data_IF_899150332711
#
_entry.id   IF_899150332711
#
_cell.length_a   1.000
_cell.length_b   1.000
_cell.length_c   1.000
_cell.angle_alpha   90.00
_cell.angle_beta   90.00
_cell.angle_gamma   90.00
#
_symmetry.space_group_name_H-M   'P 1'
#
loop_
_entity.id
_entity.type
_entity.pdbx_description
1 polymer ?
2 polymer ?
3 polymer ?
#
# COMPACT_ATOMS: atom_id res chain seq x y z
N UNK A 22 -20.50 -33.87 -7.03
CA UNK A 22 -19.55 -32.80 -6.75
C UNK A 22 -20.08 -32.02 -5.55
N UNK A 23 -19.78 -32.49 -4.34
CA UNK A 23 -20.37 -31.98 -3.11
C UNK A 23 -19.53 -30.84 -2.57
N UNK A 24 -20.10 -29.64 -2.52
CA UNK A 24 -19.37 -28.51 -1.95
C UNK A 24 -19.18 -28.71 -0.46
N UNK A 25 -17.93 -28.82 -0.02
CA UNK A 25 -17.62 -29.03 1.39
C UNK A 25 -16.86 -27.89 2.03
N UNK A 26 -16.30 -26.96 1.26
CA UNK A 26 -15.56 -25.85 1.84
C UNK A 26 -15.59 -24.65 0.93
N UNK A 27 -14.96 -23.57 1.37
CA UNK A 27 -14.87 -22.32 0.63
C UNK A 27 -13.41 -21.96 0.40
N UNK A 28 -13.16 -21.16 -0.63
CA UNK A 28 -11.81 -20.65 -0.89
C UNK A 28 -11.93 -19.18 -1.26
N UNK A 29 -11.63 -18.32 -0.30
CA UNK A 29 -11.82 -16.88 -0.47
C UNK A 29 -10.65 -16.28 -1.24
N UNK A 30 -10.94 -15.74 -2.42
CA UNK A 30 -9.99 -14.94 -3.16
C UNK A 30 -10.10 -13.49 -2.73
N UNK A 31 -9.33 -12.61 -3.39
CA UNK A 31 -9.40 -11.17 -3.18
C UNK A 31 -9.16 -10.51 -4.52
N UNK A 32 -10.10 -9.70 -4.98
CA UNK A 32 -10.07 -9.13 -6.32
C UNK A 32 -9.95 -7.62 -6.19
N UNK A 33 -8.86 -7.07 -6.67
CA UNK A 33 -8.57 -5.66 -6.48
C UNK A 33 -8.72 -4.88 -7.78
N UNK A 34 -8.88 -3.56 -7.65
CA UNK A 34 -9.02 -2.65 -8.77
C UNK A 34 -8.32 -1.35 -8.41
N UNK A 35 -7.29 -0.99 -9.16
CA UNK A 35 -6.52 0.21 -8.87
C UNK A 35 -7.35 1.45 -9.23
N UNK A 36 -7.86 2.14 -8.23
CA UNK A 36 -8.58 3.37 -8.47
C UNK A 36 -7.62 4.53 -8.63
N UNK A 37 -8.15 5.67 -9.03
CA UNK A 37 -7.39 6.90 -9.15
C UNK A 37 -7.98 7.97 -8.25
N UNK A 38 -7.23 9.04 -8.06
CA UNK A 38 -7.71 10.21 -7.32
C UNK A 38 -8.03 11.31 -8.33
N UNK A 39 -9.31 11.61 -8.47
CA UNK A 39 -9.75 12.63 -9.42
C UNK A 39 -9.45 13.99 -8.79
N UNK A 40 -8.33 14.59 -9.19
CA UNK A 40 -8.03 15.95 -8.77
C UNK A 40 -8.87 16.93 -9.59
N UNK A 41 -9.36 17.97 -8.92
CA UNK A 41 -10.33 18.88 -9.52
C UNK A 41 -9.84 19.38 -10.87
N UNK A 42 -10.62 19.10 -11.90
CA UNK A 42 -10.25 19.41 -13.28
C UNK A 42 -10.45 20.90 -13.52
N UNK A 43 -9.37 21.67 -13.34
CA UNK A 43 -9.41 23.12 -13.51
C UNK A 43 -9.17 23.44 -14.98
N UNK A 44 -10.24 23.38 -15.76
CA UNK A 44 -10.19 23.76 -17.17
C UNK A 44 -11.57 24.26 -17.57
N UNK A 45 -11.61 25.41 -18.24
CA UNK A 45 -12.86 25.99 -18.70
C UNK A 45 -12.97 25.82 -20.21
N UNK A 46 -14.18 25.48 -20.67
CA UNK A 46 -14.40 25.12 -22.04
C UNK A 46 -15.27 23.89 -22.13
N UNK A 47 -16.39 23.98 -22.86
CA UNK A 47 -17.40 22.94 -22.79
C UNK A 47 -17.63 22.35 -24.17
N UNK A 48 -16.55 21.99 -24.86
CA UNK A 48 -16.69 21.25 -26.10
C UNK A 48 -17.39 19.91 -25.83
N UNK A 49 -17.99 19.36 -26.89
CA UNK A 49 -18.80 18.16 -26.73
C UNK A 49 -17.96 16.99 -26.21
N UNK A 50 -16.75 16.82 -26.74
CA UNK A 50 -15.89 15.74 -26.28
C UNK A 50 -15.46 15.96 -24.84
N UNK A 51 -15.08 17.19 -24.51
CA UNK A 51 -14.72 17.49 -23.13
C UNK A 51 -15.92 17.30 -22.21
N UNK A 52 -17.12 17.65 -22.69
CA UNK A 52 -18.30 17.48 -21.86
C UNK A 52 -18.61 16.00 -21.62
N UNK A 53 -18.40 15.16 -22.63
CA UNK A 53 -18.64 13.73 -22.45
C UNK A 53 -17.61 13.11 -21.52
N UNK A 54 -16.35 13.52 -21.66
CA UNK A 54 -15.32 13.07 -20.73
C UNK A 54 -15.67 13.49 -19.30
N UNK A 55 -16.13 14.73 -19.13
CA UNK A 55 -16.51 15.20 -17.81
C UNK A 55 -17.67 14.39 -17.25
N UNK A 56 -18.65 14.06 -18.08
CA UNK A 56 -19.78 13.28 -17.60
C UNK A 56 -19.33 11.89 -17.18
N UNK A 57 -18.42 11.28 -17.93
CA UNK A 57 -17.93 9.96 -17.56
C UNK A 57 -17.12 10.01 -16.27
N UNK A 58 -16.30 11.05 -16.11
CA UNK A 58 -15.55 11.21 -14.87
C UNK A 58 -16.48 11.39 -13.69
N UNK A 59 -17.57 12.14 -13.88
CA UNK A 59 -18.53 12.33 -12.80
C UNK A 59 -19.21 11.02 -12.44
N UNK A 60 -19.52 10.19 -13.44
CA UNK A 60 -20.07 8.87 -13.15
C UNK A 60 -19.06 7.99 -12.41
N UNK A 61 -17.77 8.13 -12.74
CA UNK A 61 -16.74 7.36 -12.06
C UNK A 61 -16.63 7.76 -10.59
N UNK A 62 -16.53 9.06 -10.33
CA UNK A 62 -16.49 9.56 -8.97
C UNK A 62 -17.74 9.17 -8.20
N UNK A 63 -18.88 9.21 -8.84
CA UNK A 63 -20.10 8.78 -8.17
C UNK A 63 -20.06 7.30 -7.84
N UNK A 64 -19.49 6.48 -8.72
CA UNK A 64 -19.38 5.06 -8.43
C UNK A 64 -18.51 4.83 -7.20
N UNK A 65 -17.36 5.52 -7.15
CA UNK A 65 -16.49 5.39 -5.99
C UNK A 65 -17.22 5.81 -4.72
N UNK A 66 -18.00 6.89 -4.80
CA UNK A 66 -18.71 7.39 -3.62
C UNK A 66 -19.76 6.40 -3.13
N UNK A 67 -20.58 5.88 -4.04
CA UNK A 67 -21.58 4.88 -3.64
C UNK A 67 -20.94 3.62 -3.09
N UNK A 68 -19.78 3.25 -3.62
CA UNK A 68 -19.09 2.08 -3.08
C UNK A 68 -18.60 2.33 -1.67
N UNK A 69 -18.04 3.51 -1.43
CA UNK A 69 -17.60 3.86 -0.08
C UNK A 69 -18.77 3.86 0.90
N UNK A 70 -19.95 4.26 0.43
CA UNK A 70 -21.11 4.18 1.31
C UNK A 70 -21.59 2.74 1.46
N UNK A 71 -21.33 1.89 0.48
CA UNK A 71 -21.72 0.49 0.58
C UNK A 71 -20.90 -0.24 1.63
N UNK A 72 -19.59 0.04 1.66
CA UNK A 72 -18.74 -0.49 2.72
C UNK A 72 -19.14 0.07 4.08
N UNK A 73 -18.99 1.38 4.25
CA UNK A 73 -19.24 2.03 5.53
C UNK A 73 -20.72 1.96 5.91
N UNK A 121 -24.09 -19.43 8.51
CA UNK A 121 -23.68 -18.24 7.78
C UNK A 121 -22.98 -18.64 6.51
N UNK A 122 -23.39 -18.05 5.40
CA UNK A 122 -22.81 -18.40 4.10
C UNK A 122 -21.64 -17.52 3.71
N UNK A 123 -21.53 -16.31 4.25
CA UNK A 123 -20.39 -15.48 3.92
C UNK A 123 -19.53 -15.26 5.16
N UNK A 124 -19.50 -16.23 6.06
CA UNK A 124 -18.67 -16.10 7.26
C UNK A 124 -17.19 -16.03 6.90
N UNK A 125 -16.77 -16.81 5.90
CA UNK A 125 -15.38 -16.78 5.46
C UNK A 125 -15.04 -15.45 4.81
N UNK A 126 -15.90 -14.96 3.91
CA UNK A 126 -15.64 -13.67 3.30
C UNK A 126 -15.73 -12.53 4.29
N UNK A 127 -16.65 -12.62 5.24
CA UNK A 127 -16.74 -11.61 6.29
C UNK A 127 -15.44 -11.55 7.09
N UNK A 128 -14.92 -12.72 7.50
CA UNK A 128 -13.67 -12.76 8.23
C UNK A 128 -12.51 -12.18 7.41
N UNK A 129 -12.44 -12.53 6.12
CA UNK A 129 -11.34 -12.00 5.32
C UNK A 129 -11.48 -10.50 5.14
N UNK A 130 -12.70 -9.98 5.08
CA UNK A 130 -12.88 -8.54 4.97
C UNK A 130 -12.40 -7.84 6.23
N UNK A 131 -12.77 -8.37 7.39
CA UNK A 131 -12.32 -7.79 8.64
C UNK A 131 -10.81 -7.87 8.78
N UNK A 132 -10.18 -8.87 8.18
CA UNK A 132 -8.72 -8.94 8.23
C UNK A 132 -8.10 -7.90 7.31
N UNK A 133 -8.64 -7.74 6.11
CA UNK A 133 -8.11 -6.71 5.22
C UNK A 133 -8.38 -5.31 5.72
N UNK A 134 -9.27 -5.14 6.70
CA UNK A 134 -9.44 -3.81 7.27
C UNK A 134 -8.36 -3.46 8.28
N UNK A 135 -7.55 -4.42 8.73
CA UNK A 135 -6.45 -4.13 9.64
C UNK A 135 -5.43 -3.24 8.95
N UNK A 136 -4.72 -2.45 9.73
CA UNK A 136 -3.77 -1.51 9.16
C UNK A 136 -2.53 -2.26 8.69
N UNK A 137 -2.19 -2.19 7.39
CA UNK A 137 -1.01 -2.83 6.82
C UNK A 137 -1.32 -3.78 5.75
N UNK A 138 -2.47 -4.44 5.79
CA UNK A 138 -2.86 -5.47 4.82
C UNK A 138 -3.07 -5.08 3.39
N UNK A 139 -3.66 -3.96 3.12
CA UNK A 139 -3.80 -3.55 1.82
C UNK A 139 -2.45 -3.29 1.40
N UNK A 140 -1.56 -2.75 2.18
CA UNK A 140 -0.20 -2.42 1.67
C UNK A 140 0.46 -3.65 1.28
N UNK A 141 0.30 -4.69 2.04
CA UNK A 141 1.00 -5.81 1.63
C UNK A 141 0.42 -6.31 0.35
N UNK A 142 -0.88 -6.49 0.12
CA UNK A 142 -1.53 -6.88 -1.17
C UNK A 142 -1.12 -6.01 -2.32
N UNK A 143 -1.05 -4.73 -2.19
CA UNK A 143 -0.58 -3.87 -3.22
C UNK A 143 0.83 -4.12 -3.60
N UNK A 144 1.72 -4.28 -2.66
CA UNK A 144 3.09 -4.62 -3.00
C UNK A 144 3.16 -5.94 -3.73
N UNK A 145 2.32 -6.87 -3.34
CA UNK A 145 2.30 -8.21 -3.90
C UNK A 145 2.01 -8.18 -5.39
N UNK A 146 0.78 -7.55 -5.74
CA UNK A 146 0.28 -7.56 -7.08
C UNK A 146 0.87 -6.43 -7.72
N UNK A 147 2.14 -6.19 -7.52
CA UNK A 147 2.66 -5.00 -8.10
C UNK A 147 3.07 -5.15 -9.51
N UNK A 148 4.03 -6.00 -9.84
CA UNK A 148 4.46 -6.06 -11.24
C UNK A 148 3.65 -7.03 -12.04
N UNK A 149 3.10 -8.05 -11.37
CA UNK A 149 2.25 -9.04 -12.01
C UNK A 149 0.79 -8.59 -11.97
N UNK A 150 -0.12 -9.50 -12.30
CA UNK A 150 -1.55 -9.29 -12.12
C UNK A 150 -2.17 -10.42 -11.31
N UNK A 151 -1.36 -11.11 -10.51
CA UNK A 151 -1.81 -12.22 -9.69
C UNK A 151 -0.70 -12.58 -8.72
N UNK A 152 -1.06 -12.80 -7.46
CA UNK A 152 -0.10 -13.17 -6.43
C UNK A 152 -0.81 -14.06 -5.42
N UNK A 153 -0.04 -14.58 -4.47
CA UNK A 153 -0.58 -15.37 -3.36
C UNK A 153 -0.03 -14.75 -2.09
N UNK A 154 -0.77 -13.84 -1.50
CA UNK A 154 -0.34 -13.14 -0.30
C UNK A 154 -0.78 -13.92 0.91
N UNK A 155 0.08 -13.97 1.93
CA UNK A 155 -0.25 -14.63 3.19
C UNK A 155 -0.61 -13.56 4.21
N UNK A 156 -1.86 -13.53 4.62
CA UNK A 156 -2.32 -12.53 5.57
C UNK A 156 -1.69 -12.78 6.94
N UNK A 157 -1.81 -11.78 7.81
CA UNK A 157 -1.09 -11.81 9.08
C UNK A 157 -1.59 -12.92 9.99
N UNK A 158 -2.84 -13.32 9.85
CA UNK A 158 -3.42 -14.33 10.73
C UNK A 158 -3.14 -15.75 10.28
N UNK A 159 -2.27 -15.96 9.31
CA UNK A 159 -1.85 -17.27 8.89
C UNK A 159 -2.47 -17.77 7.60
N UNK A 160 -3.59 -17.21 7.18
CA UNK A 160 -4.28 -17.69 5.99
C UNK A 160 -3.57 -17.18 4.75
N UNK A 161 -3.50 -18.03 3.74
CA UNK A 161 -2.89 -17.69 2.46
C UNK A 161 -4.01 -17.42 1.47
N UNK A 162 -4.13 -16.18 1.04
CA UNK A 162 -5.21 -15.75 0.15
C UNK A 162 -4.60 -15.52 -1.22
N UNK A 163 -5.44 -15.61 -2.24
CA UNK A 163 -5.00 -15.56 -3.64
C UNK A 163 -5.53 -14.26 -4.25
N UNK A 164 -4.73 -13.21 -4.18
CA UNK A 164 -5.17 -11.94 -4.71
C UNK A 164 -5.09 -11.95 -6.24
N UNK A 165 -5.66 -10.91 -6.84
CA UNK A 165 -5.79 -10.81 -8.30
C UNK A 165 -6.17 -9.38 -8.63
N UNK A 166 -5.69 -8.88 -9.76
CA UNK A 166 -5.95 -7.50 -10.16
C UNK A 166 -6.66 -7.52 -11.50
N UNK A 167 -8.00 -7.54 -11.46
CA UNK A 167 -8.76 -7.78 -12.68
C UNK A 167 -8.94 -6.54 -13.53
N UNK A 168 -8.80 -5.35 -12.97
CA UNK A 168 -8.94 -4.15 -13.77
C UNK A 168 -7.89 -3.15 -13.31
N UNK A 169 -7.45 -2.32 -14.25
CA UNK A 169 -6.47 -1.31 -13.93
C UNK A 169 -6.98 -0.02 -14.57
N UNK A 170 -7.72 0.76 -13.78
CA UNK A 170 -8.27 2.02 -14.26
C UNK A 170 -7.41 3.21 -13.90
N UNK A 171 -6.65 3.13 -12.80
CA UNK A 171 -5.72 4.19 -12.47
C UNK A 171 -4.78 4.46 -13.63
N UNK A 172 -4.26 3.40 -14.23
CA UNK A 172 -3.31 3.55 -15.33
C UNK A 172 -3.92 4.37 -16.47
N UNK A 173 -5.05 3.90 -17.02
CA UNK A 173 -5.66 4.62 -18.12
C UNK A 173 -6.00 6.04 -17.72
N UNK A 174 -6.77 6.20 -16.64
CA UNK A 174 -7.23 7.53 -16.23
C UNK A 174 -6.05 8.48 -16.14
N UNK A 175 -5.09 8.19 -15.27
CA UNK A 175 -3.96 9.10 -15.11
C UNK A 175 -3.28 9.35 -16.44
N UNK A 176 -2.62 8.32 -17.00
CA UNK A 176 -1.71 8.52 -18.11
C UNK A 176 -2.39 9.16 -19.31
N UNK A 177 -3.55 8.64 -19.72
CA UNK A 177 -4.21 9.18 -20.90
C UNK A 177 -4.94 10.48 -20.60
N UNK A 178 -5.88 10.44 -19.65
CA UNK A 178 -6.80 11.54 -19.50
C UNK A 178 -6.14 12.77 -18.86
N UNK A 179 -5.44 12.58 -17.73
CA UNK A 179 -5.07 13.75 -16.94
C UNK A 179 -4.17 14.73 -17.68
N UNK A 180 -3.21 14.32 -18.50
CA UNK A 180 -2.48 15.30 -19.31
C UNK A 180 -3.38 16.12 -20.22
N UNK A 181 -4.21 15.46 -21.02
CA UNK A 181 -5.07 16.18 -21.96
C UNK A 181 -5.98 17.13 -21.21
N UNK A 182 -6.40 16.75 -20.00
CA UNK A 182 -7.30 17.59 -19.22
C UNK A 182 -6.58 18.79 -18.65
N UNK A 183 -5.31 18.62 -18.25
CA UNK A 183 -4.64 19.68 -17.50
C UNK A 183 -3.80 20.62 -18.36
N UNK A 184 -3.05 20.10 -19.33
CA UNK A 184 -2.11 20.95 -20.06
C UNK A 184 -2.78 21.88 -21.06
N UNK A 185 -3.48 21.31 -22.05
CA UNK A 185 -4.05 22.10 -23.15
C UNK A 185 -5.32 22.83 -22.75
N UNK A 186 -5.64 22.93 -21.47
CA UNK A 186 -6.89 23.54 -20.99
C UNK A 186 -8.10 22.82 -21.56
N UNK A 187 -8.05 21.48 -21.53
CA UNK A 187 -9.15 20.63 -21.95
C UNK A 187 -9.56 20.88 -23.40
N UNK A 188 -8.66 20.55 -24.31
CA UNK A 188 -8.97 20.51 -25.74
C UNK A 188 -8.62 19.11 -26.25
N UNK A 189 -9.65 18.29 -26.49
CA UNK A 189 -9.47 16.92 -26.94
C UNK A 189 -9.60 16.89 -28.46
N UNK A 190 -8.78 16.05 -29.09
CA UNK A 190 -8.68 16.03 -30.55
C UNK A 190 -9.61 14.99 -31.18
N UNK A 191 -9.45 13.72 -30.82
CA UNK A 191 -10.18 12.63 -31.44
C UNK A 191 -11.29 12.12 -30.54
N UNK A 192 -12.27 11.45 -31.16
CA UNK A 192 -13.44 10.95 -30.45
C UNK A 192 -13.30 9.49 -30.05
N UNK A 193 -12.18 8.85 -30.35
CA UNK A 193 -12.00 7.48 -29.91
C UNK A 193 -11.69 7.40 -28.43
N UNK A 194 -11.11 8.46 -27.86
CA UNK A 194 -10.73 8.41 -26.45
C UNK A 194 -11.95 8.36 -25.54
N UNK A 195 -13.03 9.05 -25.90
CA UNK A 195 -14.21 9.03 -25.03
C UNK A 195 -14.91 7.68 -25.09
N UNK A 196 -14.95 7.05 -26.27
CA UNK A 196 -15.51 5.71 -26.36
C UNK A 196 -14.64 4.73 -25.58
N UNK A 197 -13.32 4.87 -25.69
CA UNK A 197 -12.42 4.02 -24.92
C UNK A 197 -12.67 4.17 -23.43
N UNK A 198 -12.83 5.40 -22.94
CA UNK A 198 -13.00 5.60 -21.52
C UNK A 198 -14.33 5.06 -21.03
N UNK A 199 -15.40 5.25 -21.80
CA UNK A 199 -16.67 4.71 -21.34
C UNK A 199 -16.68 3.19 -21.40
N UNK A 200 -15.98 2.59 -22.37
CA UNK A 200 -15.83 1.14 -22.38
C UNK A 200 -15.08 0.66 -21.15
N UNK A 201 -13.98 1.33 -20.80
CA UNK A 201 -13.20 0.90 -19.64
C UNK A 201 -13.95 1.10 -18.35
N UNK A 202 -14.80 2.13 -18.28
CA UNK A 202 -15.50 2.48 -17.05
C UNK A 202 -16.79 1.71 -16.84
N UNK A 203 -17.37 1.14 -17.91
CA UNK A 203 -18.65 0.47 -17.76
C UNK A 203 -18.57 -0.72 -16.81
N UNK A 204 -17.43 -1.39 -16.72
CA UNK A 204 -17.35 -2.54 -15.82
C UNK A 204 -17.38 -2.10 -14.37
N UNK A 205 -16.67 -1.02 -14.05
CA UNK A 205 -16.73 -0.47 -12.71
C UNK A 205 -18.13 -0.01 -12.36
N UNK A 206 -18.78 0.67 -13.31
CA UNK A 206 -20.15 1.14 -13.08
C UNK A 206 -21.10 -0.03 -12.85
N UNK A 207 -20.88 -1.14 -13.55
CA UNK A 207 -21.80 -2.27 -13.41
C UNK A 207 -21.55 -3.04 -12.13
N UNK A 208 -20.29 -3.16 -11.70
CA UNK A 208 -20.02 -3.69 -10.36
C UNK A 208 -20.70 -2.83 -9.31
N UNK A 209 -20.61 -1.51 -9.46
CA UNK A 209 -21.25 -0.60 -8.53
C UNK A 209 -22.76 -0.80 -8.50
N UNK A 210 -23.37 -0.96 -9.67
CA UNK A 210 -24.82 -1.16 -9.73
C UNK A 210 -25.22 -2.46 -9.04
N UNK A 211 -24.49 -3.54 -9.31
CA UNK A 211 -24.81 -4.83 -8.70
C UNK A 211 -24.67 -4.77 -7.18
N UNK A 212 -23.60 -4.13 -6.69
CA UNK A 212 -23.43 -3.97 -5.25
C UNK A 212 -24.50 -3.09 -4.65
N UNK A 213 -24.88 -2.01 -5.35
CA UNK A 213 -25.88 -1.09 -4.83
C UNK A 213 -27.22 -1.78 -4.69
N UNK A 214 -27.58 -2.62 -5.64
CA UNK A 214 -28.88 -3.27 -5.57
C UNK A 214 -28.86 -4.42 -4.56
N UNK A 215 -27.80 -5.21 -4.52
CA UNK A 215 -27.78 -6.41 -3.70
C UNK A 215 -27.28 -6.18 -2.28
N UNK A 216 -27.08 -4.93 -1.88
CA UNK A 216 -26.64 -4.58 -0.53
C UNK A 216 -25.24 -5.13 -0.23
N UNK A 217 -24.36 -5.05 -1.23
CA UNK A 217 -22.96 -5.36 -1.05
C UNK A 217 -22.60 -6.83 -0.90
N UNK A 218 -23.50 -7.75 -1.25
CA UNK A 218 -23.22 -9.18 -1.27
C UNK A 218 -23.96 -9.78 -2.46
N UNK A 219 -23.23 -10.20 -3.48
CA UNK A 219 -23.79 -10.55 -4.78
C UNK A 219 -23.62 -12.03 -5.06
N UNK A 220 -24.72 -12.73 -5.29
CA UNK A 220 -24.71 -14.10 -5.79
C UNK A 220 -25.81 -14.20 -6.84
N UNK A 221 -25.57 -14.89 -7.96
CA UNK A 221 -24.33 -15.52 -8.38
C UNK A 221 -23.32 -14.52 -8.91
N UNK A 222 -22.05 -14.87 -8.87
CA UNK A 222 -20.98 -13.99 -9.33
C UNK A 222 -21.15 -13.73 -10.82
N UNK A 223 -21.50 -12.51 -11.19
CA UNK A 223 -21.79 -12.22 -12.58
C UNK A 223 -20.50 -12.17 -13.39
N UNK A 224 -20.64 -11.90 -14.68
CA UNK A 224 -19.51 -11.78 -15.57
C UNK A 224 -18.85 -10.41 -15.48
N UNK A 225 -19.47 -9.49 -14.74
CA UNK A 225 -18.83 -8.20 -14.48
C UNK A 225 -17.89 -8.28 -13.29
N UNK A 226 -18.27 -9.01 -12.25
CA UNK A 226 -17.36 -9.27 -11.15
C UNK A 226 -16.12 -10.01 -11.64
N UNK A 227 -16.31 -11.22 -12.16
CA UNK A 227 -15.22 -12.14 -12.44
C UNK A 227 -15.52 -12.81 -13.77
N UNK A 228 -14.82 -12.40 -14.83
CA UNK A 228 -15.11 -12.91 -16.16
C UNK A 228 -14.76 -14.40 -16.24
N UNK A 229 -15.00 -14.98 -17.42
CA UNK A 229 -14.77 -16.41 -17.58
C UNK A 229 -13.28 -16.72 -17.63
N UNK A 230 -12.52 -15.93 -18.39
CA UNK A 230 -11.08 -16.13 -18.43
C UNK A 230 -10.46 -15.97 -17.05
N UNK A 231 -10.92 -14.98 -16.28
CA UNK A 231 -10.36 -14.75 -14.96
C UNK A 231 -10.84 -15.78 -13.95
N UNK A 232 -12.06 -16.28 -14.09
CA UNK A 232 -12.48 -17.37 -13.22
C UNK A 232 -11.67 -18.62 -13.48
N UNK A 233 -11.32 -18.90 -14.74
CA UNK A 233 -10.51 -20.07 -15.02
C UNK A 233 -9.07 -19.86 -14.59
N UNK A 234 -8.55 -18.63 -14.70
CA UNK A 234 -7.22 -18.35 -14.17
C UNK A 234 -7.17 -18.48 -12.66
N UNK A 235 -8.33 -18.15 -11.97
CA UNK A 235 -8.39 -18.41 -10.54
C UNK A 235 -8.43 -19.91 -10.27
N UNK A 236 -9.18 -20.65 -11.02
CA UNK A 236 -9.35 -22.08 -10.74
C UNK A 236 -8.04 -22.82 -10.97
N UNK A 237 -7.25 -22.38 -11.94
CA UNK A 237 -6.00 -23.07 -12.24
C UNK A 237 -4.89 -22.76 -11.24
N UNK A 238 -5.16 -21.99 -10.20
CA UNK A 238 -4.18 -21.67 -9.17
C UNK A 238 -4.65 -22.00 -7.76
N UNK A 239 -5.86 -22.52 -7.60
CA UNK A 239 -6.30 -22.91 -6.27
C UNK A 239 -5.53 -24.14 -5.81
N UNK A 240 -5.33 -24.29 -4.50
CA UNK A 240 -4.63 -25.48 -3.96
C UNK A 240 -5.51 -26.72 -3.91
N UNK A 241 -5.66 -27.37 -5.05
CA UNK A 241 -6.57 -28.49 -5.21
C UNK A 241 -5.95 -29.49 -6.20
N UNK A 242 -6.50 -30.71 -6.21
CA UNK A 242 -6.02 -31.72 -7.13
C UNK A 242 -6.29 -31.30 -8.57
N UNK A 243 -5.70 -32.05 -9.51
CA UNK A 243 -5.93 -31.75 -10.91
C UNK A 243 -7.34 -32.15 -11.34
N UNK A 244 -7.88 -33.21 -10.73
CA UNK A 244 -9.25 -33.62 -11.06
C UNK A 244 -10.24 -32.52 -10.72
N UNK A 245 -10.05 -31.86 -9.57
CA UNK A 245 -10.96 -30.79 -9.18
C UNK A 245 -10.81 -29.57 -10.08
N UNK A 246 -9.58 -29.24 -10.48
CA UNK A 246 -9.41 -28.17 -11.45
C UNK A 246 -10.13 -28.50 -12.75
N UNK A 247 -10.05 -29.75 -13.20
CA UNK A 247 -10.73 -30.14 -14.43
C UNK A 247 -12.24 -30.03 -14.29
N UNK A 248 -12.78 -30.55 -13.19
CA UNK A 248 -14.21 -30.46 -12.94
C UNK A 248 -14.68 -29.02 -12.90
N UNK A 249 -13.99 -28.18 -12.11
CA UNK A 249 -14.40 -26.80 -11.97
C UNK A 249 -14.23 -26.03 -13.27
N UNK A 250 -13.31 -26.44 -14.14
CA UNK A 250 -13.17 -25.76 -15.41
C UNK A 250 -14.16 -26.27 -16.45
N UNK A 251 -14.76 -27.43 -16.22
CA UNK A 251 -15.78 -27.94 -17.13
C UNK A 251 -17.20 -27.54 -16.74
N UNK A 252 -17.40 -26.93 -15.58
CA UNK A 252 -18.72 -26.53 -15.13
C UNK A 252 -18.70 -25.13 -14.53
N UNK A 253 -18.13 -24.18 -15.26
CA UNK A 253 -17.92 -22.83 -14.71
C UNK A 253 -19.24 -22.15 -14.37
N UNK A 254 -20.32 -22.47 -15.07
CA UNK A 254 -21.60 -21.84 -14.74
C UNK A 254 -22.13 -22.34 -13.40
N UNK A 255 -21.87 -23.61 -13.08
CA UNK A 255 -22.30 -24.14 -11.79
C UNK A 255 -21.39 -23.66 -10.67
N UNK A 256 -20.21 -23.14 -11.01
CA UNK A 256 -19.35 -22.55 -9.99
C UNK A 256 -19.71 -21.09 -9.78
N UNK A 257 -20.22 -20.41 -10.82
CA UNK A 257 -20.79 -19.08 -10.60
C UNK A 257 -22.05 -19.15 -9.79
N UNK A 258 -22.88 -20.18 -10.03
CA UNK A 258 -24.14 -20.30 -9.31
C UNK A 258 -23.97 -20.78 -7.87
N UNK A 259 -22.75 -20.97 -7.39
CA UNK A 259 -22.54 -21.57 -6.07
C UNK A 259 -21.60 -20.76 -5.20
N UNK A 260 -21.26 -19.55 -5.58
CA UNK A 260 -20.33 -18.73 -4.81
C UNK A 260 -21.00 -17.41 -4.45
N UNK A 261 -20.22 -16.53 -3.80
CA UNK A 261 -20.65 -15.20 -3.41
C UNK A 261 -19.56 -14.20 -3.76
N UNK A 262 -19.93 -12.93 -3.83
CA UNK A 262 -18.98 -11.84 -4.10
C UNK A 262 -19.19 -10.74 -3.07
N UNK A 263 -18.53 -10.88 -1.91
CA UNK A 263 -18.61 -9.89 -0.85
C UNK A 263 -17.83 -8.63 -1.23
N UNK A 264 -18.40 -7.46 -0.91
CA UNK A 264 -17.73 -6.19 -1.15
C UNK A 264 -17.01 -5.76 0.10
N UNK A 265 -15.69 -5.49 -0.01
CA UNK A 265 -14.85 -5.45 1.18
C UNK A 265 -14.36 -4.06 1.55
N UNK A 266 -13.58 -3.37 0.73
CA UNK A 266 -12.82 -2.21 1.19
C UNK A 266 -12.61 -1.23 0.06
N UNK A 267 -12.52 -0.01 0.39
CA UNK A 267 -11.91 1.03 -0.42
C UNK A 267 -10.99 1.78 0.52
N UNK A 268 -9.71 1.69 0.30
CA UNK A 268 -8.74 2.24 1.22
C UNK A 268 -7.37 2.22 0.56
N UNK A 269 -6.62 3.31 0.74
CA UNK A 269 -5.30 3.46 0.14
C UNK A 269 -5.39 3.38 -1.38
N UNK A 270 -6.47 3.92 -1.93
CA UNK A 270 -6.60 4.10 -3.37
C UNK A 270 -6.67 2.77 -4.10
N UNK A 271 -7.58 1.90 -3.64
CA UNK A 271 -7.80 0.61 -4.28
C UNK A 271 -9.19 0.13 -3.90
N UNK A 272 -9.80 -0.65 -4.78
CA UNK A 272 -11.11 -1.24 -4.55
C UNK A 272 -10.95 -2.75 -4.51
N UNK A 273 -11.35 -3.37 -3.41
CA UNK A 273 -11.13 -4.79 -3.23
C UNK A 273 -12.43 -5.45 -2.79
N UNK A 274 -12.80 -6.53 -3.47
CA UNK A 274 -13.92 -7.36 -3.07
C UNK A 274 -13.50 -8.83 -3.06
N UNK A 275 -14.13 -9.60 -2.19
CA UNK A 275 -13.76 -10.98 -1.95
C UNK A 275 -14.73 -11.88 -2.70
N UNK A 276 -14.19 -12.79 -3.50
CA UNK A 276 -14.99 -13.77 -4.22
C UNK A 276 -14.85 -15.10 -3.49
N UNK A 277 -15.96 -15.60 -2.98
CA UNK A 277 -15.94 -16.74 -2.07
C UNK A 277 -16.25 -18.03 -2.83
N UNK A 278 -15.27 -18.46 -3.62
CA UNK A 278 -15.44 -19.62 -4.47
C UNK A 278 -15.70 -20.88 -3.64
N UNK A 279 -16.32 -21.90 -4.23
CA UNK A 279 -16.48 -23.17 -3.54
C UNK A 279 -15.30 -24.09 -3.84
N UNK A 280 -15.17 -25.13 -3.02
CA UNK A 280 -14.27 -26.20 -3.35
C UNK A 280 -14.92 -27.51 -2.94
N UNK A 281 -14.95 -28.49 -3.88
CA UNK A 281 -15.65 -29.75 -3.73
C UNK A 281 -14.63 -30.80 -3.31
N UNK A 282 -14.61 -31.13 -2.03
CA UNK A 282 -13.71 -32.17 -1.59
C UNK A 282 -14.14 -33.57 -1.96
N UNK A 283 -15.43 -33.77 -2.21
CA UNK A 283 -15.99 -35.07 -2.56
C UNK A 283 -16.37 -35.04 -4.03
N UNK A 284 -15.86 -35.99 -4.79
CA UNK A 284 -16.08 -36.03 -6.23
C UNK A 284 -16.22 -37.48 -6.67
N UNK B 1 5.09 13.18 -6.80
CA UNK B 1 4.50 14.47 -6.46
C UNK B 1 3.85 14.43 -5.09
N UNK B 2 4.03 13.34 -4.29
CA UNK B 2 3.42 13.19 -2.99
C UNK B 2 4.38 13.81 -2.09
N UNK B 3 3.96 14.82 -1.37
CA UNK B 3 4.80 15.60 -0.48
C UNK B 3 4.27 15.49 0.95
N UNK B 4 5.19 15.47 1.92
CA UNK B 4 4.85 15.55 3.33
C UNK B 4 5.86 16.50 3.96
N UNK B 5 5.54 17.79 3.97
CA UNK B 5 6.41 18.81 4.55
C UNK B 5 6.12 18.90 6.04
N UNK B 6 7.17 19.06 6.82
CA UNK B 6 7.10 18.94 8.27
C UNK B 6 7.52 20.26 8.91
N UNK B 7 7.33 20.35 10.22
CA UNK B 7 7.57 21.59 10.96
C UNK B 7 9.06 21.89 11.02
N UNK B 8 9.43 22.96 11.71
CA UNK B 8 10.80 23.39 11.76
C UNK B 8 11.52 22.93 13.02
N UNK B 9 12.81 23.25 13.12
CA UNK B 9 13.59 22.84 14.29
C UNK B 9 13.05 23.48 15.56
N UNK B 10 13.44 22.91 16.69
CA UNK B 10 12.94 23.39 17.98
C UNK B 10 14.01 23.23 19.05
N UNK B 11 13.82 23.98 20.13
CA UNK B 11 14.67 23.89 21.31
C UNK B 11 13.80 24.15 22.53
N UNK B 12 13.74 23.18 23.43
CA UNK B 12 12.86 23.27 24.59
C UNK B 12 13.67 22.91 25.84
N UNK B 13 12.98 22.86 26.97
CA UNK B 13 13.57 22.49 28.25
C UNK B 13 12.81 21.31 28.82
N UNK B 14 13.51 20.43 29.55
CA UNK B 14 12.83 19.26 30.12
C UNK B 14 11.64 19.66 30.97
N UNK B 15 10.51 18.99 30.73
CA UNK B 15 9.28 19.30 31.43
C UNK B 15 8.33 20.20 30.67
N UNK B 16 8.64 20.55 29.43
CA UNK B 16 7.75 21.38 28.62
C UNK B 16 6.83 20.50 27.80
N UNK B 17 6.11 21.13 26.85
CA UNK B 17 5.22 20.44 25.93
C UNK B 17 5.51 20.94 24.52
N UNK B 18 5.48 20.04 23.55
CA UNK B 18 5.87 20.36 22.18
C UNK B 18 4.86 19.76 21.22
N UNK B 19 4.62 20.46 20.10
CA UNK B 19 3.70 19.99 19.08
C UNK B 19 4.36 20.12 17.71
N UNK B 20 4.63 18.98 17.07
CA UNK B 20 5.25 18.92 15.76
C UNK B 20 4.17 18.59 14.75
N UNK B 21 4.10 19.37 13.67
CA UNK B 21 3.04 19.21 12.68
C UNK B 21 3.61 18.71 11.36
N UNK B 22 2.78 17.97 10.61
CA UNK B 22 3.17 17.39 9.33
C UNK B 22 2.07 17.69 8.32
N UNK B 23 2.40 18.46 7.29
CA UNK B 23 1.45 18.80 6.24
C UNK B 23 1.61 17.82 5.08
N UNK B 24 0.48 17.40 4.51
CA UNK B 24 0.45 16.31 3.54
C UNK B 24 -0.31 16.75 2.31
N UNK B 25 0.41 16.99 1.21
CA UNK B 25 -0.18 17.37 -0.06
C UNK B 25 0.18 16.33 -1.12
N UNK B 26 -0.59 16.33 -2.20
CA UNK B 26 -0.34 15.44 -3.32
C UNK B 26 -1.25 14.25 -3.43
N UNK B 27 -2.17 14.06 -2.49
CA UNK B 27 -3.08 12.93 -2.52
C UNK B 27 -4.29 13.27 -1.66
N UNK B 28 -5.33 12.45 -1.76
CA UNK B 28 -6.47 12.59 -0.87
C UNK B 28 -6.04 12.22 0.54
N UNK B 29 -5.95 13.21 1.42
CA UNK B 29 -5.40 13.01 2.76
C UNK B 29 -6.11 11.88 3.51
N UNK B 30 -7.35 11.58 3.18
CA UNK B 30 -8.15 10.63 3.93
C UNK B 30 -7.99 9.20 3.45
N UNK B 31 -7.13 8.97 2.46
CA UNK B 31 -6.87 7.61 1.98
C UNK B 31 -5.95 6.84 2.93
N UNK B 32 -4.75 7.38 3.16
CA UNK B 32 -3.71 6.69 3.90
C UNK B 32 -3.62 7.24 5.32
N UNK B 33 -3.66 6.35 6.30
CA UNK B 33 -3.35 6.73 7.67
C UNK B 33 -1.87 7.05 7.77
N UNK B 34 -1.55 8.08 8.55
CA UNK B 34 -0.19 8.59 8.63
C UNK B 34 0.54 7.97 9.82
N UNK B 35 1.79 7.60 9.58
CA UNK B 35 2.61 6.90 10.56
C UNK B 35 3.71 7.84 11.03
N UNK B 36 4.17 7.62 12.27
CA UNK B 36 5.18 8.46 12.90
C UNK B 36 6.42 7.67 13.24
N UNK B 37 7.59 8.17 12.78
CA UNK B 37 8.86 7.49 12.96
C UNK B 37 9.89 8.32 13.70
N UNK B 38 10.38 7.80 14.83
CA UNK B 38 11.39 8.51 15.62
C UNK B 38 12.77 7.97 15.28
N UNK B 39 13.70 8.88 15.00
CA UNK B 39 15.11 8.54 14.93
C UNK B 39 15.79 9.00 16.20
N UNK B 40 17.07 8.65 16.33
CA UNK B 40 17.83 9.04 17.51
C UNK B 40 19.28 9.20 17.13
N UNK B 41 20.02 10.08 17.79
CA UNK B 41 21.44 10.25 17.45
C UNK B 41 22.25 9.02 17.85
N UNK B 42 22.77 8.30 16.85
CA UNK B 42 23.57 7.13 17.08
C UNK B 42 22.79 5.83 17.15
N UNK B 43 21.55 5.89 17.65
CA UNK B 43 20.71 4.70 17.74
C UNK B 43 20.04 4.46 16.38
N UNK B 44 19.18 3.44 16.32
CA UNK B 44 18.50 3.11 15.09
C UNK B 44 17.13 3.76 14.99
N UNK B 45 16.55 3.55 13.82
CA UNK B 45 15.25 4.15 13.56
C UNK B 45 14.17 3.40 14.34
N UNK B 46 13.10 4.12 14.82
CA UNK B 46 12.07 3.56 15.68
C UNK B 46 10.71 3.99 15.16
N UNK B 47 9.84 3.03 14.92
CA UNK B 47 8.47 3.28 14.49
C UNK B 47 7.58 3.28 15.72
N UNK B 48 6.82 4.36 15.91
CA UNK B 48 6.10 4.57 17.16
C UNK B 48 4.59 4.38 17.06
N UNK B 49 3.98 4.65 15.93
CA UNK B 49 2.55 4.41 15.79
C UNK B 49 1.97 5.15 14.61
N UNK B 50 0.64 5.05 14.51
CA UNK B 50 -0.10 5.65 13.42
C UNK B 50 -1.41 6.22 13.95
N UNK B 51 -2.08 6.98 13.09
CA UNK B 51 -3.36 7.60 13.40
C UNK B 51 -4.23 7.53 12.16
N UNK B 52 -5.38 6.87 12.26
CA UNK B 52 -6.28 6.78 11.13
C UNK B 52 -6.77 8.16 10.74
N UNK B 53 -6.72 8.47 9.45
CA UNK B 53 -7.12 9.78 8.95
C UNK B 53 -8.60 9.89 8.65
N UNK B 54 -9.41 8.94 9.13
CA UNK B 54 -10.86 9.02 9.01
C UNK B 54 -11.50 9.27 10.37
N UNK B 55 -11.25 8.40 11.34
CA UNK B 55 -11.80 8.52 12.67
C UNK B 55 -10.85 9.21 13.64
N UNK B 56 -9.59 9.41 13.25
CA UNK B 56 -8.60 9.96 14.15
C UNK B 56 -8.08 8.99 15.19
N UNK B 57 -8.60 7.77 15.24
CA UNK B 57 -8.23 6.83 16.29
C UNK B 57 -6.75 6.49 16.22
N UNK B 58 -5.96 6.82 17.23
CA UNK B 58 -4.53 6.50 17.20
C UNK B 58 -4.20 5.18 17.89
N UNK B 59 -3.03 4.64 17.54
CA UNK B 59 -2.50 3.44 18.15
C UNK B 59 -0.99 3.59 18.28
N UNK B 60 -0.45 3.07 19.39
CA UNK B 60 0.90 3.41 19.85
C UNK B 60 1.77 2.17 19.98
N UNK B 61 3.06 2.34 19.74
CA UNK B 61 4.01 1.27 19.96
C UNK B 61 4.40 1.23 21.44
N UNK B 62 4.63 0.00 21.93
CA UNK B 62 4.75 -0.23 23.36
C UNK B 62 5.85 0.60 24.02
N UNK B 63 6.77 1.17 23.25
CA UNK B 63 7.78 2.03 23.83
C UNK B 63 7.36 3.50 23.88
N UNK B 64 6.28 3.87 23.18
CA UNK B 64 5.86 5.26 23.04
C UNK B 64 4.44 5.45 23.55
N UNK B 65 4.11 4.84 24.68
CA UNK B 65 2.80 4.96 25.28
C UNK B 65 2.89 5.81 26.54
N UNK B 66 1.86 6.62 26.77
CA UNK B 66 1.76 7.37 28.00
C UNK B 66 1.77 8.88 27.82
N UNK B 67 2.64 9.37 26.96
CA UNK B 67 2.76 10.81 26.80
C UNK B 67 2.55 11.28 25.37
N UNK B 68 3.07 10.56 24.38
CA UNK B 68 2.93 10.96 22.99
C UNK B 68 1.47 10.91 22.57
N UNK B 69 1.03 11.93 21.84
CA UNK B 69 -0.36 12.01 21.41
C UNK B 69 -0.44 12.52 19.98
N UNK B 70 -1.10 11.76 19.14
CA UNK B 70 -1.27 12.12 17.75
C UNK B 70 -2.61 12.79 17.52
N UNK B 71 -2.68 13.75 16.58
CA UNK B 71 -3.90 14.46 16.26
C UNK B 71 -3.76 15.07 14.88
N UNK B 72 -4.89 15.42 14.28
CA UNK B 72 -4.91 15.88 12.90
C UNK B 72 -6.11 16.80 12.70
N UNK B 73 -6.06 17.58 11.62
CA UNK B 73 -7.18 18.41 11.17
C UNK B 73 -7.50 17.99 9.75
N UNK B 74 -8.58 17.20 9.59
CA UNK B 74 -8.94 16.68 8.28
C UNK B 74 -9.10 17.79 7.26
N UNK B 75 -9.73 18.89 7.65
CA UNK B 75 -9.97 20.00 6.73
C UNK B 75 -8.66 20.58 6.22
N UNK B 76 -7.73 20.88 7.13
CA UNK B 76 -6.47 21.50 6.75
C UNK B 76 -5.54 20.53 6.02
N UNK B 77 -5.85 19.23 6.04
CA UNK B 77 -5.00 18.20 5.47
C UNK B 77 -3.60 18.24 6.11
N UNK B 78 -3.57 18.09 7.42
CA UNK B 78 -2.31 18.04 8.15
C UNK B 78 -2.53 17.33 9.47
N UNK B 79 -1.50 16.60 9.89
CA UNK B 79 -1.54 15.86 11.14
C UNK B 79 -0.32 16.25 11.97
N UNK B 80 -0.51 16.28 13.29
CA UNK B 80 0.54 16.71 14.18
C UNK B 80 0.65 15.77 15.38
N UNK B 81 1.81 15.83 16.02
CA UNK B 81 2.15 15.03 17.19
C UNK B 81 2.33 15.98 18.37
N UNK B 82 2.17 15.46 19.59
CA UNK B 82 2.39 16.25 20.80
C UNK B 82 3.12 15.40 21.83
N UNK B 83 4.28 15.86 22.26
CA UNK B 83 5.12 15.12 23.19
C UNK B 83 5.10 15.82 24.54
N UNK B 84 4.20 15.41 25.43
CA UNK B 84 4.12 16.06 26.72
C UNK B 84 5.33 15.71 27.58
N UNK B 85 5.64 16.59 28.53
CA UNK B 85 6.68 16.39 29.54
C UNK B 85 7.99 15.93 28.89
N UNK B 86 8.54 16.84 28.09
CA UNK B 86 9.79 16.55 27.39
C UNK B 86 10.88 16.16 28.38
N UNK B 87 11.76 15.27 27.93
CA UNK B 87 12.85 14.78 28.75
C UNK B 87 14.13 14.82 27.92
N UNK B 88 15.26 14.67 28.60
CA UNK B 88 16.55 14.70 27.92
C UNK B 88 16.69 13.56 26.93
N UNK B 89 15.89 12.51 27.06
CA UNK B 89 15.95 11.37 26.19
C UNK B 89 15.07 11.50 24.95
N UNK B 90 14.10 12.42 24.97
CA UNK B 90 13.22 12.64 23.82
C UNK B 90 13.88 13.39 22.69
N UNK B 91 15.18 13.63 22.76
CA UNK B 91 15.89 14.41 21.76
C UNK B 91 16.14 13.57 20.52
N UNK B 92 16.01 14.19 19.35
CA UNK B 92 16.26 13.50 18.10
C UNK B 92 15.54 14.08 16.91
N UNK B 93 15.13 13.22 15.99
CA UNK B 93 14.45 13.62 14.76
C UNK B 93 13.19 12.79 14.63
N UNK B 94 12.05 13.45 14.44
CA UNK B 94 10.76 12.80 14.43
C UNK B 94 10.17 12.88 13.02
N UNK B 95 9.79 11.73 12.47
CA UNK B 95 9.38 11.61 11.08
C UNK B 95 7.91 11.27 10.98
N UNK B 96 7.25 11.84 9.96
CA UNK B 96 5.88 11.50 9.61
C UNK B 96 5.89 10.79 8.27
N UNK B 97 5.19 9.67 8.18
CA UNK B 97 5.24 8.87 6.96
C UNK B 97 3.92 8.17 6.74
N UNK B 98 3.69 7.74 5.50
CA UNK B 98 2.53 6.97 5.11
C UNK B 98 2.99 5.82 4.23
N UNK B 99 2.07 4.89 3.97
CA UNK B 99 2.38 3.69 3.21
C UNK B 99 2.51 4.03 1.74
N UNK B 100 3.71 3.88 1.20
CA UNK B 100 3.81 3.81 -0.26
C UNK B 100 3.45 2.40 -0.68
N UNK B 101 3.80 2.00 -1.90
CA UNK B 101 3.39 0.67 -2.33
C UNK B 101 3.89 -0.38 -1.36
N UNK B 102 5.19 -0.56 -1.22
CA UNK B 102 5.68 -1.34 -0.12
C UNK B 102 6.23 -0.52 1.04
N UNK B 103 7.23 0.33 0.76
CA UNK B 103 7.91 1.05 1.84
C UNK B 103 7.22 2.34 2.23
N UNK B 104 7.88 3.14 3.07
CA UNK B 104 7.32 4.38 3.54
C UNK B 104 7.68 5.52 2.61
N UNK B 105 7.08 6.67 2.88
CA UNK B 105 7.51 7.94 2.30
C UNK B 105 7.80 8.88 3.46
N UNK B 106 9.12 9.30 3.56
CA UNK B 106 9.58 10.10 4.67
C UNK B 106 9.61 11.58 4.28
N UNK B 107 8.95 12.45 5.12
CA UNK B 107 9.17 13.87 5.02
C UNK B 107 10.38 14.29 5.83
N UNK B 108 10.86 15.50 5.54
CA UNK B 108 12.04 16.00 6.22
C UNK B 108 11.81 16.03 7.73
N UNK B 109 12.89 15.90 8.49
CA UNK B 109 12.78 15.78 9.93
C UNK B 109 12.68 17.12 10.64
N UNK B 110 12.34 17.05 11.93
CA UNK B 110 12.32 18.21 12.82
C UNK B 110 13.20 17.87 14.03
N UNK B 111 14.43 18.36 14.02
CA UNK B 111 15.35 18.07 15.11
C UNK B 111 14.85 18.74 16.38
N UNK B 112 14.37 17.95 17.33
CA UNK B 112 13.79 18.46 18.57
C UNK B 112 14.75 18.11 19.69
N UNK B 113 15.57 19.07 20.10
CA UNK B 113 16.54 18.88 21.16
C UNK B 113 15.97 19.39 22.48
N UNK B 114 16.26 18.66 23.55
CA UNK B 114 15.77 18.99 24.88
C UNK B 114 16.97 19.18 25.79
N UNK B 115 17.35 20.43 26.01
CA UNK B 115 18.45 20.80 26.89
C UNK B 115 17.92 21.75 27.95
N UNK B 116 18.79 22.06 28.92
CA UNK B 116 18.41 22.95 30.01
C UNK B 116 19.11 24.30 29.89
N UNK C 1 6.73 -9.10 17.26
CA UNK C 1 7.95 -8.40 17.62
C UNK C 1 9.13 -8.95 16.83
N UNK C 2 8.96 -9.02 15.52
CA UNK C 2 10.00 -9.56 14.65
C UNK C 2 11.14 -8.57 14.58
N UNK C 3 12.33 -8.99 15.02
CA UNK C 3 13.49 -8.11 15.12
C UNK C 3 14.51 -8.46 14.05
N UNK C 4 15.06 -7.48 13.39
CA UNK C 4 15.92 -7.75 12.30
C UNK C 4 17.34 -7.44 12.68
N UNK C 5 18.33 -8.05 12.06
CA UNK C 5 19.74 -7.92 12.35
C UNK C 5 20.51 -7.91 11.05
N UNK C 6 21.40 -6.92 10.89
CA UNK C 6 22.25 -6.85 9.71
C UNK C 6 23.65 -7.30 10.06
N UNK C 7 24.25 -8.13 9.20
CA UNK C 7 25.55 -8.71 9.51
C UNK C 7 26.68 -7.71 9.37
N UNK C 8 26.77 -6.91 8.28
CA UNK C 8 27.93 -6.02 8.19
C UNK C 8 27.67 -4.67 8.86
N UNK C 9 27.68 -4.67 10.19
CA UNK C 9 27.42 -3.45 10.95
C UNK C 9 28.34 -2.31 10.53
N UNK C 10 29.53 -2.64 10.02
CA UNK C 10 30.40 -1.70 9.35
C UNK C 10 30.65 -2.19 7.93
N UNK C 11 31.30 -1.35 7.14
CA UNK C 11 31.55 -1.69 5.75
C UNK C 11 32.57 -0.71 5.19
N UNK C 12 33.26 -1.15 4.14
CA UNK C 12 34.24 -0.32 3.44
C UNK C 12 34.52 -0.95 2.09
N UNK C 13 34.46 -0.15 1.03
CA UNK C 13 34.58 -0.69 -0.31
C UNK C 13 35.21 0.35 -1.22
N UNK C 14 35.54 -0.10 -2.43
CA UNK C 14 36.19 0.73 -3.44
C UNK C 14 35.15 1.50 -4.24
N UNK C 15 35.57 2.09 -5.36
CA UNK C 15 34.67 2.79 -6.26
C UNK C 15 34.28 1.91 -7.45
N UNK C 16 34.62 0.62 -7.41
CA UNK C 16 34.23 -0.27 -8.49
C UNK C 16 33.86 -1.68 -8.08
N UNK C 17 33.80 -1.94 -6.77
CA UNK C 17 33.54 -3.29 -6.29
C UNK C 17 32.03 -3.53 -6.21
N UNK C 18 31.65 -4.80 -6.02
CA UNK C 18 30.29 -5.19 -5.72
C UNK C 18 30.23 -5.64 -4.26
N UNK C 19 29.33 -5.03 -3.49
CA UNK C 19 29.18 -5.36 -2.08
C UNK C 19 27.77 -5.88 -1.85
N UNK C 20 27.64 -6.72 -0.82
CA UNK C 20 26.38 -7.38 -0.53
C UNK C 20 26.07 -7.24 0.94
N UNK C 21 24.86 -6.79 1.24
CA UNK C 21 24.38 -6.61 2.61
C UNK C 21 23.25 -7.61 2.85
N UNK C 22 23.17 -8.09 4.08
CA UNK C 22 22.19 -9.12 4.44
C UNK C 22 21.41 -8.70 5.66
N UNK C 23 20.17 -9.17 5.74
CA UNK C 23 19.34 -9.03 6.93
C UNK C 23 18.74 -10.37 7.29
N UNK C 24 18.61 -10.62 8.58
CA UNK C 24 18.09 -11.89 9.09
C UNK C 24 16.92 -11.56 10.01
N UNK C 25 15.72 -12.00 9.62
CA UNK C 25 14.55 -11.73 10.43
C UNK C 25 14.42 -12.74 11.55
N UNK C 26 13.86 -12.30 12.66
CA UNK C 26 13.55 -13.18 13.78
C UNK C 26 12.25 -13.93 13.59
N UNK C 27 11.68 -13.91 12.38
CA UNK C 27 10.46 -14.61 12.07
C UNK C 27 10.32 -14.70 10.56
N UNK C 28 9.26 -15.37 10.13
CA UNK C 28 9.04 -15.60 8.71
C UNK C 28 8.23 -14.44 8.13
N UNK C 29 8.92 -13.38 7.72
CA UNK C 29 8.30 -12.33 6.92
C UNK C 29 8.39 -12.80 5.47
N UNK C 30 7.31 -13.42 4.99
CA UNK C 30 7.34 -14.22 3.76
C UNK C 30 8.16 -13.57 2.66
N UNK C 31 7.80 -12.36 2.27
CA UNK C 31 8.48 -11.68 1.19
C UNK C 31 8.73 -10.21 1.48
N UNK C 32 8.09 -9.65 2.48
CA UNK C 32 7.93 -8.20 2.62
C UNK C 32 9.13 -7.62 3.35
N UNK C 33 9.97 -6.91 2.62
CA UNK C 33 11.13 -6.26 3.20
C UNK C 33 11.64 -5.22 2.22
N UNK C 34 12.27 -4.18 2.75
CA UNK C 34 12.68 -3.06 1.92
C UNK C 34 13.96 -2.45 2.47
N UNK C 35 14.67 -1.72 1.62
CA UNK C 35 15.98 -1.17 1.93
C UNK C 35 15.98 0.32 1.65
N UNK C 36 16.07 1.12 2.71
CA UNK C 36 16.25 2.56 2.60
C UNK C 36 17.73 2.89 2.64
N UNK C 37 18.07 4.06 2.13
CA UNK C 37 19.42 4.59 2.26
C UNK C 37 19.34 6.06 2.65
N UNK C 38 20.04 6.41 3.71
CA UNK C 38 19.99 7.76 4.26
C UNK C 38 21.31 8.47 3.95
N UNK C 39 21.22 9.59 3.24
CA UNK C 39 22.40 10.37 2.91
C UNK C 39 22.82 11.19 4.12
N UNK C 40 23.73 12.13 3.91
CA UNK C 40 24.32 12.91 5.00
C UNK C 40 23.27 13.90 5.52
N UNK C 41 22.38 13.40 6.35
CA UNK C 41 21.39 14.24 7.01
C UNK C 41 20.12 14.45 6.21
N UNK C 42 19.63 13.41 5.56
CA UNK C 42 18.37 13.45 4.82
C UNK C 42 17.40 12.45 5.43
N UNK C 43 16.27 12.29 4.77
CA UNK C 43 15.22 11.33 5.10
C UNK C 43 15.44 10.02 4.36
N UNK C 44 15.22 8.87 5.00
CA UNK C 44 15.56 7.60 4.36
C UNK C 44 14.74 7.34 3.11
N UNK C 45 15.39 7.38 1.95
CA UNK C 45 14.73 7.09 0.68
C UNK C 45 14.83 5.61 0.38
N UNK C 46 13.70 5.00 0.03
CA UNK C 46 13.66 3.56 -0.18
C UNK C 46 14.26 3.19 -1.54
N UNK C 47 14.81 1.99 -1.62
CA UNK C 47 15.41 1.49 -2.84
C UNK C 47 14.59 0.41 -3.52
N UNK C 48 13.89 -0.43 -2.77
CA UNK C 48 13.09 -1.51 -3.32
C UNK C 48 11.70 -1.48 -2.73
N UNK C 49 10.70 -1.79 -3.57
CA UNK C 49 9.34 -1.94 -3.09
C UNK C 49 9.15 -3.24 -2.32
N UNK C 50 10.03 -4.21 -2.54
CA UNK C 50 9.85 -5.55 -2.00
C UNK C 50 11.23 -6.20 -2.01
N UNK C 51 11.29 -7.45 -1.54
CA UNK C 51 12.58 -8.13 -1.48
C UNK C 51 13.24 -8.21 -2.84
N UNK C 52 12.46 -8.36 -3.90
CA UNK C 52 13.00 -8.56 -5.24
C UNK C 52 12.77 -7.39 -6.17
N UNK C 53 11.52 -6.96 -6.34
CA UNK C 53 11.18 -5.92 -7.33
C UNK C 53 11.67 -4.56 -6.87
N UNK C 54 12.78 -4.10 -7.45
CA UNK C 54 13.35 -2.84 -7.04
C UNK C 54 12.40 -1.69 -7.40
N UNK C 55 12.67 -0.52 -6.84
CA UNK C 55 11.80 0.62 -6.99
C UNK C 55 12.23 1.48 -8.17
N UNK C 56 11.25 2.01 -8.89
CA UNK C 56 11.55 2.85 -10.04
C UNK C 56 12.24 4.12 -9.60
N UNK C 57 13.12 4.63 -10.47
CA UNK C 57 13.91 5.80 -10.20
C UNK C 57 15.33 5.50 -9.77
N UNK C 58 15.55 4.36 -9.12
CA UNK C 58 16.89 3.99 -8.68
C UNK C 58 17.62 3.31 -9.83
N UNK C 59 18.94 3.28 -9.73
CA UNK C 59 19.74 2.61 -10.75
C UNK C 59 19.62 1.10 -10.64
N UNK C 60 19.94 0.42 -11.73
CA UNK C 60 19.72 -1.02 -11.82
C UNK C 60 20.74 -1.85 -11.06
N UNK C 61 21.81 -1.23 -10.54
CA UNK C 61 22.86 -2.02 -9.90
C UNK C 61 22.39 -2.59 -8.57
N UNK C 62 21.47 -1.93 -7.88
CA UNK C 62 20.89 -2.51 -6.69
C UNK C 62 20.01 -3.69 -7.07
N UNK C 63 20.19 -4.81 -6.39
CA UNK C 63 19.46 -6.03 -6.74
C UNK C 63 19.18 -6.80 -5.46
N UNK C 64 17.93 -6.79 -5.03
CA UNK C 64 17.54 -7.48 -3.82
C UNK C 64 17.16 -8.92 -4.09
N UNK C 65 17.31 -9.75 -3.07
CA UNK C 65 16.92 -11.14 -3.17
C UNK C 65 16.56 -11.65 -1.78
N UNK C 66 15.84 -12.75 -1.75
CA UNK C 66 15.53 -13.42 -0.51
C UNK C 66 14.05 -13.73 -0.38
N UNK C 67 13.75 -14.48 0.68
CA UNK C 67 12.40 -14.83 1.08
C UNK C 67 12.46 -15.47 2.45
N UNK C 68 11.44 -15.19 3.26
CA UNK C 68 11.27 -15.87 4.53
C UNK C 68 12.10 -15.30 5.66
N UNK C 69 13.37 -15.69 5.74
CA UNK C 69 14.22 -15.25 6.84
C UNK C 69 15.64 -14.88 6.43
N UNK C 70 15.90 -14.62 5.15
CA UNK C 70 17.26 -14.32 4.73
C UNK C 70 17.22 -13.50 3.45
N UNK C 71 17.55 -12.21 3.55
CA UNK C 71 17.44 -11.28 2.45
C UNK C 71 18.78 -10.63 2.16
N UNK C 72 18.95 -10.16 0.94
CA UNK C 72 20.26 -9.74 0.45
C UNK C 72 20.11 -8.58 -0.51
N UNK C 73 20.61 -7.41 -0.12
CA UNK C 73 20.79 -6.31 -1.05
C UNK C 73 22.19 -6.36 -1.63
N UNK C 74 22.29 -6.17 -2.94
CA UNK C 74 23.58 -6.24 -3.62
C UNK C 74 23.75 -4.99 -4.45
N UNK C 75 24.75 -4.18 -4.11
CA UNK C 75 25.13 -3.04 -4.92
C UNK C 75 26.14 -3.54 -5.95
N UNK C 76 25.69 -3.70 -7.20
CA UNK C 76 26.50 -4.33 -8.23
C UNK C 76 27.69 -3.49 -8.66
N UNK C 77 27.76 -2.23 -8.24
CA UNK C 77 28.91 -1.37 -8.50
C UNK C 77 28.75 -0.13 -7.66
N UNK C 78 29.85 0.34 -7.07
CA UNK C 78 29.81 1.54 -6.25
C UNK C 78 30.19 2.76 -7.08
N UNK C 79 29.61 3.90 -6.73
CA UNK C 79 29.90 5.21 -7.30
C UNK C 79 29.94 6.21 -6.16
N UNK C 80 30.29 7.46 -6.39
CA UNK C 80 30.20 8.44 -5.29
C UNK C 80 28.82 8.56 -4.69
N UNK C 81 27.77 8.24 -5.44
CA UNK C 81 26.41 8.36 -4.90
C UNK C 81 26.11 7.27 -3.88
N UNK C 82 26.50 6.03 -4.17
CA UNK C 82 26.07 4.89 -3.38
C UNK C 82 26.84 4.82 -2.06
N UNK C 83 26.70 5.87 -1.26
CA UNK C 83 27.39 5.95 0.02
C UNK C 83 26.50 6.62 1.04
N UNK C 84 26.31 5.96 2.18
CA UNK C 84 25.44 6.45 3.23
C UNK C 84 25.23 5.38 4.29
N UNK C 85 24.02 5.26 4.81
CA UNK C 85 23.65 4.22 5.75
C UNK C 85 22.45 3.48 5.19
N UNK C 86 22.46 2.15 5.27
CA UNK C 86 21.44 1.31 4.66
C UNK C 86 20.71 0.54 5.74
N UNK C 87 19.42 0.83 5.91
CA UNK C 87 18.58 0.12 6.85
C UNK C 87 17.68 -0.85 6.11
N UNK C 88 17.09 -1.77 6.85
CA UNK C 88 16.18 -2.74 6.27
C UNK C 88 15.03 -2.96 7.25
N UNK C 89 13.82 -3.00 6.72
CA UNK C 89 12.64 -3.04 7.55
C UNK C 89 11.65 -4.04 6.99
N UNK C 90 10.96 -4.75 7.87
CA UNK C 90 9.82 -5.56 7.46
C UNK C 90 8.56 -4.73 7.54
N UNK C 91 7.64 -4.98 6.63
CA UNK C 91 6.31 -4.40 6.73
C UNK C 91 5.26 -5.49 6.68
N UNK C 92 5.55 -6.61 7.33
CA UNK C 92 4.61 -7.72 7.36
C UNK C 92 3.53 -7.51 8.42
N UNK C 93 3.94 -7.27 9.68
CA UNK C 93 2.98 -6.91 10.71
C UNK C 93 3.68 -6.07 11.76
N UNK C 94 2.85 -5.28 12.52
CA UNK C 94 3.09 -4.24 13.51
C UNK C 94 3.47 -4.83 14.85
N UNK C 95 4.44 -4.21 15.55
CA UNK C 95 5.15 -2.99 15.15
C UNK C 95 6.31 -3.25 14.22
N UNK C 96 6.60 -2.28 13.35
CA UNK C 96 7.66 -2.45 12.37
C UNK C 96 9.01 -2.20 13.03
N UNK C 97 10.02 -2.90 12.54
CA UNK C 97 11.36 -2.83 13.10
C UNK C 97 12.36 -2.63 11.99
N UNK C 98 13.52 -2.13 12.37
CA UNK C 98 14.59 -1.81 11.45
C UNK C 98 15.83 -2.63 11.79
N UNK C 99 16.70 -2.76 10.81
CA UNK C 99 18.01 -3.32 11.06
C UNK C 99 18.95 -2.29 11.64
N UNK C 100 19.99 -2.77 12.34
CA UNK C 100 20.88 -1.89 13.05
C UNK C 100 21.47 -0.78 12.22
N UNK C 101 21.54 -0.97 10.92
CA UNK C 101 22.15 0.02 10.05
C UNK C 101 23.52 -0.44 9.57
N UNK C 102 23.79 -0.16 8.30
CA UNK C 102 25.03 -0.58 7.66
C UNK C 102 25.72 0.66 7.09
N UNK C 103 26.77 1.11 7.74
CA UNK C 103 27.48 2.30 7.30
C UNK C 103 28.50 1.92 6.22
N UNK C 104 28.38 2.56 5.06
CA UNK C 104 29.23 2.29 3.92
C UNK C 104 30.11 3.51 3.66
N UNK C 105 31.43 3.30 3.67
CA UNK C 105 32.40 4.35 3.42
C UNK C 105 33.39 3.87 2.37
N UNK C 106 34.14 4.82 1.81
CA UNK C 106 35.11 4.48 0.78
C UNK C 106 36.25 3.66 1.38
N UNK C 107 36.96 2.95 0.51
CA UNK C 107 38.02 2.04 0.92
C UNK C 107 39.18 2.77 1.61
#
# INVERSE_FOLDING_TARGET
QNITEEFYQSTCSAVSKGYLSALRTGWYTSVITIELSNIKENKCNGTDAKVKLIKQELDKYKNAVTELQLLMQSTPATNNRARRELPRFMNYTLNNAKKTNVTLSKKRKRRFLGFLLGVGSAIASGVAVCKVLHLEGEVNKIKSALLSTNKAVVSLSNGVSVLTFKVLDLKNYIDKQLLPILNKQSCSISNIETVIEFQQKNNRLLEITREFSVNAGVTTPVSTYMLTNSELLSLINDMPITNDQKKLMSNNVQIVRQQSYSIMCIIKEEVLAYVVQLPLYGVIDTPCWKLHTSPLCTTNTKEGSNICLTRTDRGWYCDNAGSVSFFPQAETCKVQSNRVFCDTMNSLTLPSEVNLCNVDIFNPKYDCKIMTSKTDVSSSVITSLGAIVSCYGKTKCTASNKNRGIIKTFSNGCDYVSNKGVDTVSVGNTLYYVNKQEGKSLYVKGEPIINFYDPLVFPSDEFDASISQVNEKINQSLAFIRKSDEL
QIQLVQSGPELKKPGETVKISCKASGYTFTDYSMHWLKQAPGKGLKWMGWITTETGEPTYADDFKGRFAFSLETSASTAYLQINNLKNEDTGIYFCARYYYGPFYWGQGTLVTVST
DIQMTQSPASLSASVGETVTITCRSSGNIHNFLTWYQQKQGKSPQFLVYNAKTLADGVSSRFSGSGSGTQFSLKINSLQPEDFGIYYCQHFWTTPYTFGGGTKLEIK
#
